data_IF_982919937379
#
_entry.id   IF_982919937379
#
_cell.length_a   1.000
_cell.length_b   1.000
_cell.length_c   1.000
_cell.angle_alpha   90.00
_cell.angle_beta   90.00
_cell.angle_gamma   90.00
#
_symmetry.space_group_name_H-M   'P 1'
#
loop_
_entity.id
_entity.type
_entity.pdbx_description
1 polymer ?
#
# COMPACT_ATOMS: atom_id res chain seq x y z
N UNK A 1 -35.57 -13.62 9.17
CA UNK A 1 -34.54 -14.84 8.65
C UNK A 1 -33.31 -13.82 7.88
N UNK A 2 -31.95 -13.93 8.15
CA UNK A 2 -30.90 -13.51 7.89
C UNK A 2 -30.18 -14.28 7.36
N UNK A 3 -29.36 -13.85 6.43
CA UNK A 3 -28.39 -15.14 5.51
C UNK A 3 -27.43 -14.58 5.64
N UNK A 4 -26.60 -15.73 6.54
CA UNK A 4 -25.28 -16.12 7.31
C UNK A 4 -24.35 -16.39 5.85
N UNK A 5 -23.31 -14.85 5.44
CA UNK A 5 -22.90 -15.48 4.60
C UNK A 5 -21.27 -15.59 4.77
N UNK A 6 -20.94 -17.39 4.59
CA UNK A 6 -19.28 -17.51 4.78
C UNK A 6 -18.55 -16.78 3.66
N UNK A 7 -17.55 -15.65 4.67
CA UNK A 7 -16.35 -15.66 4.00
C UNK A 7 -15.33 -16.86 4.10
N UNK A 8 -15.15 -17.29 2.91
CA UNK A 8 -13.87 -18.38 2.60
C UNK A 8 -12.42 -17.36 2.61
N UNK A 9 -11.83 -17.33 3.88
CA UNK A 9 -10.19 -16.74 3.99
C UNK A 9 -9.46 -18.21 3.34
N UNK A 10 -8.43 -17.80 2.27
CA UNK A 10 -7.63 -18.08 1.64
C UNK A 10 -6.35 -17.57 2.60
N UNK A 11 -5.52 -19.08 3.14
CA UNK A 11 -4.54 -18.60 3.87
C UNK A 11 -3.47 -18.41 2.54
N UNK A 12 -2.47 -17.02 2.56
CA UNK A 12 -1.26 -17.31 2.43
C UNK A 12 -0.42 -17.03 3.30
N UNK A 13 0.65 -18.18 3.28
CA UNK A 13 1.93 -18.60 4.59
C UNK A 13 1.76 -19.42 5.59
N UNK A 14 1.56 -19.98 5.74
CA UNK A 14 2.48 -20.46 7.08
C UNK A 14 2.44 -20.40 8.24
N UNK A 15 1.32 -19.96 8.65
CA UNK A 15 1.71 -19.09 10.35
C UNK A 15 0.60 -19.76 10.93
N UNK A 16 0.32 -20.47 12.10
CA UNK A 16 -0.42 -20.98 13.28
C UNK A 16 -1.76 -20.04 12.37
N UNK A 17 -2.76 -20.72 12.05
CA UNK A 17 -3.95 -20.23 12.18
C UNK A 17 -5.12 -20.59 13.29
N UNK A 18 -4.63 -19.59 13.85
CA UNK A 18 -5.81 -19.47 15.20
C UNK A 18 -7.24 -18.78 14.41
N UNK A 19 -8.16 -20.15 15.29
CA UNK A 19 -9.49 -19.69 14.75
C UNK A 19 -9.78 -18.51 15.07
N UNK A 20 -9.95 -17.56 13.94
CA UNK A 20 -10.58 -15.81 14.11
C UNK A 20 -12.04 -15.79 15.07
N UNK A 21 -11.87 -15.79 16.04
CA UNK A 21 -12.84 -15.60 16.89
C UNK A 21 -13.41 -13.60 16.26
N UNK A 22 -14.31 -13.90 15.89
CA UNK A 22 -14.81 -12.42 15.29
C UNK A 22 -16.10 -11.85 17.00
N UNK A 23 -15.32 -10.90 17.21
CA UNK A 23 -16.34 -10.45 18.41
C UNK A 23 -16.35 -8.65 18.00
N UNK A 24 -18.05 -8.73 17.51
CA UNK A 24 -18.97 -7.34 17.65
C UNK A 24 -19.16 -6.76 18.78
N UNK A 25 -18.53 -5.29 18.97
CA UNK A 25 -18.93 -4.73 20.28
C UNK A 25 -18.79 -3.59 19.99
N UNK A 26 -20.34 -2.62 20.49
CA UNK A 26 -20.91 -1.75 20.49
C UNK A 26 -20.47 -0.70 21.80
N UNK A 27 -19.27 0.07 21.31
CA UNK A 27 -18.57 1.02 22.03
C UNK A 27 -19.12 2.03 22.72
N UNK A 28 -20.32 2.87 21.92
CA UNK A 28 -21.11 3.76 22.31
C UNK A 28 -22.27 3.00 23.46
N UNK A 29 -22.51 1.93 24.26
CA UNK A 29 -23.13 1.50 25.02
C UNK A 29 -22.66 1.61 26.23
N UNK A 30 -21.39 1.92 26.66
CA UNK A 30 -20.86 2.32 27.67
C UNK A 30 -21.47 2.89 29.11
N UNK A 31 -22.16 3.49 28.46
CA UNK A 31 -23.26 4.36 29.46
C UNK A 31 -24.38 3.34 29.85
N UNK A 32 -24.95 2.10 29.23
CA UNK A 32 -25.72 1.38 29.45
C UNK A 32 -24.80 0.25 30.60
N UNK A 33 -23.83 -0.39 30.76
CA UNK A 33 -23.30 -1.13 31.18
C UNK A 33 -23.11 -0.94 32.30
N UNK A 34 -23.26 -2.20 32.86
CA UNK A 34 -23.29 -2.47 34.99
C UNK A 34 -22.20 -2.63 35.33
N UNK A 35 -21.48 -3.51 34.37
CA UNK A 35 -19.55 -3.62 34.82
C UNK A 35 -18.91 -3.04 34.91
N UNK A 36 -18.29 -2.71 35.59
CA UNK A 36 -17.35 -1.47 36.13
C UNK A 36 -16.15 -1.77 34.64
N UNK A 37 -15.52 -2.70 34.59
CA UNK A 37 -14.24 -2.94 33.60
C UNK A 37 -14.63 -3.16 32.27
N UNK A 38 -15.83 -3.65 32.05
CA UNK A 38 -16.43 -3.65 30.65
C UNK A 38 -16.63 -2.19 29.71
N UNK A 39 -17.11 -1.22 31.57
CA UNK A 39 -17.63 0.27 31.13
C UNK A 39 -16.43 1.17 30.49
N UNK A 40 -15.54 0.84 31.53
CA UNK A 40 -14.47 1.59 30.92
C UNK A 40 -13.60 1.16 29.83
N UNK A 41 -13.30 0.23 29.66
CA UNK A 41 -13.04 -0.57 28.49
C UNK A 41 -14.01 0.12 27.12
N UNK A 42 -14.95 -0.16 27.26
CA UNK A 42 -15.48 0.51 26.05
C UNK A 42 -15.47 2.19 25.70
N UNK A 43 -15.34 2.39 26.86
CA UNK A 43 -15.04 4.32 27.03
C UNK A 43 -13.70 4.55 26.80
N UNK A 44 -12.82 3.55 26.74
CA UNK A 44 -11.29 3.61 26.17
C UNK A 44 -11.66 3.31 24.76
N UNK A 45 -12.30 2.52 23.99
CA UNK A 45 -12.53 2.36 22.50
C UNK A 45 -12.87 3.52 22.15
N UNK A 46 -13.88 3.92 22.35
CA UNK A 46 -14.83 5.67 21.78
C UNK A 46 -13.75 6.73 22.26
N UNK A 47 -12.90 7.09 23.43
CA UNK A 47 -12.01 8.14 23.40
C UNK A 47 -10.35 7.87 23.48
N UNK A 48 -9.84 7.12 23.84
CA UNK A 48 -8.49 6.45 23.55
C UNK A 48 -7.77 7.04 25.23
N UNK A 49 -8.59 7.30 25.94
CA UNK A 49 -8.10 7.68 27.59
C UNK A 49 -8.48 5.98 28.36
N UNK A 50 -7.03 5.73 28.79
CA UNK A 50 -6.85 4.62 29.83
C UNK A 50 -7.47 5.09 30.98
N UNK A 51 -7.98 4.44 31.45
CA UNK A 51 -8.36 4.32 32.45
C UNK A 51 -8.24 3.64 34.41
N UNK A 52 -8.21 2.39 33.47
CA UNK A 52 -7.61 1.04 34.33
C UNK A 52 -6.18 0.09 34.10
N UNK A 53 -6.24 -0.79 34.52
CA UNK A 53 -4.71 -1.42 34.55
C UNK A 53 -4.56 -1.99 33.26
N UNK A 54 -5.77 -2.63 32.61
CA UNK A 54 -5.83 -3.62 31.42
C UNK A 54 -5.68 -2.69 30.47
N UNK A 55 -6.21 -1.41 30.78
CA UNK A 55 -6.53 -0.35 29.40
C UNK A 55 -4.84 0.21 28.99
N UNK A 56 -3.82 0.51 30.32
CA UNK A 56 -3.20 0.79 30.24
C UNK A 56 -1.70 -0.02 29.71
N UNK A 57 -1.93 -1.28 29.56
CA UNK A 57 -1.45 -2.40 28.90
C UNK A 57 -1.71 -2.14 27.43
N UNK A 58 -3.06 -2.04 27.14
CA UNK A 58 -3.18 -1.75 25.81
C UNK A 58 -2.31 -0.99 25.27
N UNK A 59 -2.59 0.39 25.39
CA UNK A 59 -1.47 1.35 25.87
C UNK A 59 -0.31 1.36 25.55
N UNK A 60 0.18 0.69 25.92
CA UNK A 60 1.97 0.34 26.42
C UNK A 60 2.01 -0.71 25.10
N UNK A 61 1.53 -1.39 24.38
CA UNK A 61 1.43 -2.72 23.21
C UNK A 61 1.07 -1.60 22.32
N UNK A 62 0.11 -1.05 22.39
CA UNK A 62 0.21 -0.10 21.23
C UNK A 62 1.37 0.93 20.78
N UNK A 63 1.90 1.37 22.10
CA UNK A 63 3.13 2.07 21.86
C UNK A 63 4.27 1.04 21.59
N UNK A 64 4.57 0.27 21.44
CA UNK A 64 5.71 -0.49 21.25
C UNK A 64 5.14 -1.11 19.91
N UNK A 65 4.01 -0.67 19.37
CA UNK A 65 3.83 -1.22 18.00
C UNK A 65 4.04 0.04 16.93
N UNK A 66 3.66 1.07 17.91
CA UNK A 66 3.89 2.29 17.32
C UNK A 66 5.35 2.63 17.05
N UNK A 67 5.91 2.80 18.11
CA UNK A 67 7.60 2.89 18.71
C UNK A 67 8.49 1.63 17.33
N UNK A 68 7.99 0.94 16.83
CA UNK A 68 8.12 -0.25 15.56
C UNK A 68 8.31 0.54 14.27
N UNK A 69 8.12 1.91 14.56
CA UNK A 69 8.83 2.87 13.68
C UNK A 69 9.47 2.63 12.34
N UNK A 70 10.54 1.72 12.82
CA UNK A 70 11.72 1.34 12.41
C UNK A 70 11.11 0.18 11.01
N UNK A 71 10.26 -0.48 11.25
CA UNK A 71 9.67 -1.29 10.47
C UNK A 71 8.63 -0.20 9.22
N UNK A 72 8.22 1.09 9.79
CA UNK A 72 7.24 1.77 9.06
C UNK A 72 8.17 2.73 8.37
N UNK A 73 9.12 3.09 8.69
CA UNK A 73 10.10 3.68 7.87
C UNK A 73 11.10 3.07 7.00
N UNK A 74 11.45 1.54 7.32
CA UNK A 74 11.79 0.53 6.51
C UNK A 74 10.75 0.60 4.89
N UNK A 75 9.27 0.31 5.50
CA UNK A 75 8.67 0.28 4.56
C UNK A 75 8.30 1.40 3.38
N UNK A 76 8.14 3.09 3.65
CA UNK A 76 8.21 3.71 3.47
C UNK A 76 9.68 4.32 2.42
N UNK A 77 10.47 3.90 2.95
CA UNK A 77 11.94 3.69 2.26
C UNK A 77 12.04 2.91 1.24
N UNK A 78 11.35 1.54 1.28
CA UNK A 78 11.23 0.50 0.15
C UNK A 78 10.15 1.03 -0.90
N UNK A 79 9.02 1.46 -0.54
CA UNK A 79 8.06 1.79 -1.44
C UNK A 79 8.58 3.59 -2.29
N UNK A 80 9.54 4.33 -1.73
CA UNK A 80 9.92 5.01 -2.64
C UNK A 80 11.24 4.87 -3.94
N UNK A 81 12.22 3.78 -3.26
CA UNK A 81 13.01 3.37 -4.27
C UNK A 81 11.97 2.14 -5.23
N UNK A 82 11.15 1.60 -4.71
CA UNK A 82 10.53 0.87 -5.91
C UNK A 82 9.31 1.69 -7.15
N UNK A 83 9.12 3.20 -6.58
CA UNK A 83 8.76 4.28 -7.64
C UNK A 83 9.30 4.13 -7.93
N UNK A 84 10.55 5.10 -7.95
CA UNK A 84 11.90 5.82 -8.75
C UNK A 84 12.16 4.33 -9.41
N UNK A 85 12.43 3.19 -9.55
CA UNK A 85 12.88 2.01 -10.16
C UNK A 85 12.31 1.98 -11.36
N UNK A 86 10.54 1.83 -10.99
CA UNK A 86 9.57 1.97 -11.84
C UNK A 86 9.36 3.22 -12.83
N UNK A 87 9.67 4.16 -12.30
CA UNK A 87 9.72 5.75 -13.04
C UNK A 87 10.66 5.69 -14.34
N UNK A 88 11.76 5.32 -13.51
CA UNK A 88 13.27 5.12 -14.50
C UNK A 88 12.81 4.29 -15.31
N UNK A 89 12.74 2.35 -15.12
CA UNK A 89 11.99 1.76 -16.26
C UNK A 89 11.24 2.08 -17.00
N UNK A 90 10.16 2.79 -17.08
CA UNK A 90 9.46 2.98 -17.74
C UNK A 90 9.70 4.75 -18.71
N UNK A 91 10.63 5.60 -18.32
CA UNK A 91 11.21 6.30 -19.00
C UNK A 91 12.02 5.76 -20.09
N UNK A 92 12.77 4.59 -19.31
CA UNK A 92 13.46 4.13 -20.43
C UNK A 92 13.10 3.29 -21.66
N UNK A 93 12.02 2.44 -21.17
CA UNK A 93 11.00 1.88 -21.93
C UNK A 93 10.57 2.56 -23.10
N UNK A 94 10.19 3.89 -22.73
CA UNK A 94 9.36 4.81 -23.60
C UNK A 94 10.46 5.07 -24.41
N UNK A 95 12.04 5.61 -24.34
CA UNK A 95 12.58 6.16 -24.87
C UNK A 95 13.36 4.88 -26.08
N UNK A 96 13.79 3.65 -25.27
CA UNK A 96 14.02 2.64 -26.07
C UNK A 96 12.79 2.33 -27.45
N UNK A 97 11.87 2.18 -27.11
CA UNK A 97 10.44 1.85 -28.38
C UNK A 97 10.61 3.00 -29.43
N UNK A 98 11.11 4.37 -28.47
CA UNK A 98 10.85 5.53 -29.92
C UNK A 98 12.38 5.29 -30.67
N UNK A 99 13.02 4.99 -30.23
CA UNK A 99 14.43 4.43 -30.73
C UNK A 99 14.61 2.95 -31.95
N UNK A 100 13.43 2.41 -31.21
CA UNK A 100 12.83 1.16 -32.14
C UNK A 100 12.30 1.40 -33.12
N UNK A 101 11.77 2.29 -32.87
CA UNK A 101 10.51 2.87 -33.88
C UNK A 101 11.14 3.78 -34.92
N UNK A 102 11.94 4.41 -34.34
CA UNK A 102 12.83 5.50 -35.17
C UNK A 102 14.05 4.77 -36.44
N UNK A 103 14.38 3.83 -36.07
CA UNK A 103 15.01 2.57 -36.38
C UNK A 103 14.74 1.97 -37.74
N UNK A 104 13.34 1.39 -37.04
CA UNK A 104 12.27 1.10 -38.68
C UNK A 104 12.03 1.43 -39.21
N UNK A 105 11.79 3.10 -38.90
CA UNK A 105 11.03 3.80 -40.12
C UNK A 105 12.48 4.26 -41.31
N UNK A 106 13.52 4.70 -40.50
CA UNK A 106 14.48 5.02 -41.13
C UNK A 106 14.90 3.37 -42.21
N UNK A 107 14.71 2.39 -41.89
CA UNK A 107 15.13 1.59 -42.27
C UNK A 107 13.96 1.14 -44.00
N UNK A 108 12.69 1.66 -43.49
CA UNK A 108 12.03 1.89 -44.72
C UNK A 108 12.06 3.38 -45.31
N UNK A 109 12.67 3.67 -45.25
CA UNK A 109 13.18 4.87 -45.95
C UNK A 109 12.21 6.10 -45.56
N UNK A 110 11.50 6.52 -44.90
CA UNK A 110 11.08 7.75 -44.63
C UNK A 110 11.90 8.55 -44.07
N UNK A 111 11.11 9.89 -44.73
CA UNK A 111 12.10 11.69 -43.88
C UNK A 111 12.23 11.50 -42.97
N UNK A 112 13.56 12.21 -42.32
CA UNK A 112 13.83 12.38 -41.27
C UNK A 112 12.74 13.60 -40.13
N UNK A 113 12.20 13.91 -40.80
CA UNK A 113 11.19 15.05 -40.53
C UNK A 113 9.72 14.20 -40.04
N UNK A 114 9.51 13.40 -40.73
CA UNK A 114 8.18 12.27 -40.46
C UNK A 114 8.90 11.79 -39.14
N UNK A 115 10.13 11.07 -39.51
CA UNK A 115 10.67 10.36 -37.82
C UNK A 115 10.43 11.23 -36.99
N UNK A 116 11.25 12.36 -37.04
CA UNK A 116 11.14 13.03 -35.39
C UNK A 116 10.10 13.44 -35.33
N UNK A 117 8.55 13.71 -36.30
CA UNK A 117 7.29 14.14 -35.85
C UNK A 117 6.69 12.97 -35.00
N UNK A 118 7.18 11.45 -35.33
CA UNK A 118 6.35 10.33 -35.03
C UNK A 118 7.15 9.91 -33.90
N UNK A 119 8.38 10.06 -33.68
CA UNK A 119 9.34 9.15 -32.29
C UNK A 119 9.05 10.63 -31.54
N UNK A 120 9.56 11.76 -31.30
CA UNK A 120 9.91 13.25 -30.75
C UNK A 120 11.29 12.79 -30.45
N UNK A 121 12.13 12.13 -31.20
CA UNK A 121 13.50 11.93 -31.04
C UNK A 121 14.29 13.64 -31.85
N UNK A 122 14.92 14.45 -31.25
CA UNK A 122 15.93 15.26 -31.78
C UNK A 122 16.65 14.99 -33.35
N UNK A 123 17.00 15.47 -34.17
CA UNK A 123 17.32 15.20 -35.44
C UNK A 123 18.57 14.60 -35.53
N UNK A 124 19.57 14.85 -34.47
CA UNK A 124 21.01 14.59 -34.28
C UNK A 124 21.40 12.93 -33.75
N UNK A 125 20.07 12.88 -33.09
CA UNK A 125 19.73 11.27 -32.46
C UNK A 125 19.81 10.70 -33.99
N UNK A 126 18.33 11.04 -34.41
CA UNK A 126 17.90 10.31 -35.78
C UNK A 126 18.64 10.17 -36.75
N UNK A 127 19.60 10.89 -36.97
CA UNK A 127 20.83 10.96 -38.10
C UNK A 127 21.78 9.43 -38.13
N UNK A 128 22.14 9.58 -36.34
CA UNK A 128 23.10 8.77 -35.52
C UNK A 128 22.99 7.11 -35.42
N UNK A 129 21.13 7.05 -35.86
CA UNK A 129 20.43 5.50 -35.74
C UNK A 129 20.76 4.37 -36.70
#
# INVERSE_FOLDING_TARGET
>A
MGSKGKGKTTALNGGLSFPLSKVIINSEAFKHTKNKELKEFLEYLKTGKAKNEFTREIDAMIQTIKENEQARQEYRLMSTFEMDARYKGFSEGLKQKSIETAKLMKKRGYPISEILLMTGLPEAEIEKL
#
